data_IF_123313491226
#
_entry.id   IF_123313491226
#
_cell.length_a   1.000
_cell.length_b   1.000
_cell.length_c   1.000
_cell.angle_alpha   90.00
_cell.angle_beta   90.00
_cell.angle_gamma   90.00
#
_symmetry.space_group_name_H-M   'P 1'
#
loop_
_entity.id
_entity.type
_entity.pdbx_description
1 polymer ?
#
# COMPACT_ATOMS: atom_id res chain seq x y z
N UNK A 1 12.37 -27.12 2.58
CA UNK A 1 10.59 -27.49 1.94
C UNK A 1 10.08 -25.90 0.97
N UNK A 2 10.29 -26.54 -0.39
CA UNK A 2 9.79 -25.64 -1.62
C UNK A 2 8.93 -26.36 -2.62
N UNK A 3 7.66 -26.42 -2.15
CA UNK A 3 6.59 -26.42 -2.77
C UNK A 3 6.06 -25.85 -3.00
N UNK A 4 5.85 -25.36 -4.52
CA UNK A 4 5.08 -24.30 -5.33
C UNK A 4 4.78 -23.35 -5.64
N UNK A 5 6.43 -22.88 -6.10
CA UNK A 5 6.88 -21.67 -6.08
C UNK A 5 5.65 -20.86 -7.84
N UNK A 6 5.54 -20.16 -7.56
CA UNK A 6 4.50 -19.82 -8.86
C UNK A 6 5.25 -19.52 -10.28
N UNK A 7 5.05 -19.87 -11.45
CA UNK A 7 5.95 -19.97 -12.88
C UNK A 7 5.32 -18.56 -13.36
N UNK A 8 6.57 -17.67 -13.58
CA UNK A 8 6.18 -16.66 -14.25
C UNK A 8 6.14 -17.04 -15.37
N UNK A 9 5.76 -16.01 -16.34
CA UNK A 9 5.95 -15.78 -18.13
C UNK A 9 6.65 -14.73 -18.89
N UNK A 10 6.60 -14.74 -19.71
CA UNK A 10 7.83 -13.31 -20.15
C UNK A 10 8.97 -13.32 -20.54
N UNK A 11 9.76 -12.43 -21.01
CA UNK A 11 11.02 -12.46 -21.07
C UNK A 11 11.87 -12.53 -19.67
N UNK A 12 13.26 -13.01 -19.55
CA UNK A 12 14.06 -13.03 -18.56
C UNK A 12 13.52 -12.43 -17.20
N UNK A 13 13.64 -10.35 -17.39
CA UNK A 13 13.84 -9.38 -17.10
C UNK A 13 12.54 -9.23 -16.43
N UNK A 14 11.59 -9.74 -17.35
CA UNK A 14 9.79 -9.79 -16.78
C UNK A 14 9.71 -10.51 -15.67
N UNK A 15 10.17 -12.01 -15.97
CA UNK A 15 10.05 -12.64 -15.40
C UNK A 15 10.44 -12.35 -13.66
N UNK A 16 11.60 -11.91 -13.53
CA UNK A 16 12.48 -11.19 -12.68
C UNK A 16 11.49 -9.97 -12.09
N UNK A 17 11.24 -9.15 -12.52
CA UNK A 17 10.62 -8.16 -11.94
C UNK A 17 9.12 -8.66 -11.15
N UNK A 18 8.31 -10.01 -12.02
CA UNK A 18 6.92 -10.39 -11.79
C UNK A 18 6.99 -11.24 -9.98
N UNK A 19 8.39 -11.74 -10.18
CA UNK A 19 9.01 -12.90 -9.04
C UNK A 19 9.63 -11.60 -7.81
N UNK A 20 10.15 -10.42 -8.03
CA UNK A 20 10.52 -8.98 -6.99
C UNK A 20 8.76 -8.95 -6.49
N UNK A 21 7.82 -8.68 -7.69
CA UNK A 21 7.01 -7.85 -7.06
C UNK A 21 6.09 -8.67 -6.14
N UNK A 22 5.97 -10.21 -6.72
CA UNK A 22 5.01 -11.26 -5.72
C UNK A 22 6.00 -11.36 -4.23
N UNK A 23 7.28 -11.31 -4.12
CA UNK A 23 7.96 -11.77 -3.22
C UNK A 23 7.77 -10.30 -2.10
N UNK A 24 7.66 -9.29 -2.87
CA UNK A 24 7.29 -7.98 -1.99
C UNK A 24 6.00 -8.41 -1.49
N UNK A 25 4.73 -8.49 -2.29
CA UNK A 25 3.62 -8.34 -2.11
C UNK A 25 3.22 -10.03 -0.60
N UNK A 26 3.87 -11.10 -0.77
CA UNK A 26 3.84 -11.76 0.05
C UNK A 26 4.91 -11.15 1.54
N UNK A 27 5.73 -10.61 1.17
CA UNK A 27 6.38 -9.65 2.35
C UNK A 27 5.92 -9.23 3.34
N UNK A 28 4.73 -7.79 2.77
CA UNK A 28 4.14 -7.24 2.98
C UNK A 28 2.91 -8.00 3.70
N UNK A 29 2.72 -8.90 2.86
CA UNK A 29 1.29 -10.16 3.46
C UNK A 29 2.03 -11.00 4.38
N UNK A 30 2.62 -10.80 5.22
CA UNK A 30 3.04 -12.10 6.05
C UNK A 30 2.25 -12.26 7.08
N UNK A 31 1.50 -11.18 7.40
CA UNK A 31 0.88 -11.42 9.07
C UNK A 31 -0.56 -12.02 8.13
N UNK A 32 -1.42 -11.86 6.76
CA UNK A 32 -2.48 -12.30 6.50
C UNK A 32 -2.40 -13.72 6.14
N UNK A 33 -3.65 -14.52 5.92
CA UNK A 33 -4.17 -15.77 6.10
C UNK A 33 -3.42 -16.02 4.85
N UNK A 34 -3.23 -17.16 4.50
CA UNK A 34 -2.93 -17.63 3.00
C UNK A 34 -3.28 -17.74 1.76
N UNK A 35 -4.79 -17.43 1.95
CA UNK A 35 -5.47 -16.99 0.72
C UNK A 35 -6.28 -15.85 0.84
N UNK A 36 -5.41 -14.96 1.21
CA UNK A 36 -6.05 -13.67 1.46
C UNK A 36 -5.06 -12.71 0.35
N UNK A 37 -5.90 -11.48 -0.12
CA UNK A 37 -5.81 -10.52 -1.16
C UNK A 37 -4.92 -9.76 -0.34
N UNK A 38 -3.66 -9.49 -0.83
CA UNK A 38 -2.75 -8.76 -0.73
C UNK A 38 -2.58 -7.60 -2.12
N UNK A 39 -3.34 -6.90 -1.70
CA UNK A 39 -3.82 -5.39 -2.50
C UNK A 39 -2.34 -4.31 -2.70
N UNK A 40 -1.80 -4.11 -4.04
CA UNK A 40 -0.48 -2.97 -4.00
C UNK A 40 -1.13 -2.12 -5.32
N UNK A 41 -1.12 -0.93 -5.11
CA UNK A 41 -0.82 -0.11 -6.24
C UNK A 41 0.12 -0.01 -7.01
N UNK A 42 -0.03 0.47 -8.36
CA UNK A 42 1.31 0.45 -9.43
C UNK A 42 2.01 1.47 -9.10
N UNK A 43 1.50 2.97 -8.67
CA UNK A 43 2.67 3.79 -8.25
C UNK A 43 3.39 3.69 -6.97
N UNK A 44 2.98 3.23 -6.00
CA UNK A 44 3.97 2.20 -4.52
C UNK A 44 4.67 1.29 -5.09
N UNK A 45 4.20 0.62 -5.95
CA UNK A 45 4.81 -0.80 -6.56
C UNK A 45 6.48 0.19 -7.32
N UNK A 46 6.34 1.52 -8.07
CA UNK A 46 6.77 1.67 -8.75
C UNK A 46 7.79 2.57 -7.90
N UNK A 47 7.62 3.34 -7.31
CA UNK A 47 8.17 3.83 -6.17
C UNK A 47 8.92 3.18 -5.43
N UNK A 48 8.74 2.04 -4.58
CA UNK A 48 9.95 1.20 -4.35
C UNK A 48 10.95 0.64 -5.12
N UNK A 49 10.79 0.55 -5.85
CA UNK A 49 11.59 -0.08 -7.42
C UNK A 49 12.84 0.26 -7.65
N UNK A 50 11.89 2.19 -7.75
CA UNK A 50 13.13 3.11 -8.64
C UNK A 50 13.91 3.35 -6.91
N UNK A 51 13.20 3.48 -5.79
CA UNK A 51 13.96 3.81 -4.54
C UNK A 51 14.89 2.72 -4.09
N UNK A 52 15.04 1.39 -4.50
CA UNK A 52 15.89 0.28 -4.36
C UNK A 52 16.77 0.36 -5.31
N UNK A 53 16.72 1.56 -6.41
CA UNK A 53 17.38 1.86 -7.55
C UNK A 53 17.63 0.24 -8.70
N UNK A 54 16.39 -0.47 -9.02
CA UNK A 54 15.93 -1.53 -9.90
C UNK A 54 16.36 -0.81 -11.35
N UNK A 55 15.63 -0.04 -11.14
CA UNK A 55 15.18 0.91 -12.73
C UNK A 55 15.39 2.25 -12.06
N UNK A 56 16.19 3.63 -12.73
CA UNK A 56 16.53 4.99 -12.30
C UNK A 56 15.09 5.22 -12.32
N UNK A 57 14.29 5.10 -13.83
CA UNK A 57 13.37 6.51 -14.30
C UNK A 57 12.04 5.54 -14.18
N UNK A 58 11.08 6.21 -13.33
CA UNK A 58 9.80 5.84 -12.99
C UNK A 58 8.90 5.48 -14.05
N UNK A 59 8.99 5.95 -15.22
CA UNK A 59 8.04 5.64 -16.53
C UNK A 59 8.15 4.85 -16.82
N UNK A 60 10.02 4.38 -17.10
CA UNK A 60 10.38 2.83 -17.82
C UNK A 60 9.87 1.94 -16.66
N UNK A 61 10.12 2.11 -15.62
CA UNK A 61 9.98 0.97 -14.30
C UNK A 61 8.04 0.16 -14.25
N UNK A 62 7.25 1.62 -14.83
CA UNK A 62 6.00 1.32 -14.71
C UNK A 62 5.92 0.56 -16.26
N UNK A 63 6.28 1.06 -17.12
CA UNK A 63 6.14 0.08 -18.80
C UNK A 63 6.27 -1.30 -18.06
N UNK A 64 7.88 -1.85 -17.69
CA UNK A 64 8.06 -2.81 -17.39
C UNK A 64 7.44 -3.56 -16.24
N UNK A 65 6.92 -2.99 -15.43
CA UNK A 65 5.49 -3.15 -14.32
C UNK A 65 4.39 -4.16 -14.83
N UNK A 66 3.74 -3.21 -15.65
CA UNK A 66 2.43 -3.70 -16.37
C UNK A 66 2.69 -4.83 -17.48
N UNK A 67 3.81 -4.85 -18.43
CA UNK A 67 4.02 -5.40 -19.14
C UNK A 67 4.37 -6.74 -18.28
N UNK A 68 5.50 -6.85 -17.41
CA UNK A 68 5.69 -8.33 -16.11
C UNK A 68 4.34 -8.97 -15.86
N UNK A 69 3.47 -7.78 -15.19
CA UNK A 69 2.05 -7.93 -14.53
C UNK A 69 1.49 -8.59 -15.64
N UNK A 70 1.39 -8.24 -16.67
CA UNK A 70 -0.40 -8.42 -17.92
C UNK A 70 0.03 -9.76 -18.69
N UNK A 71 2.09 -10.36 -18.59
CA UNK A 71 2.28 -11.60 -19.03
C UNK A 71 1.61 -12.32 -18.22
N UNK A 72 1.54 -12.20 -16.57
CA UNK A 72 1.67 -13.19 -16.07
C UNK A 72 -0.06 -13.10 -15.14
N UNK A 73 -1.02 -12.68 -15.64
CA UNK A 73 -2.55 -12.25 -15.41
C UNK A 73 -3.38 -13.97 -14.61
N UNK A 74 -2.17 -14.96 -14.36
CA UNK A 74 -2.77 -16.47 -13.55
C UNK A 74 -1.75 -16.10 -12.45
N UNK A 75 -1.42 -15.01 -12.27
CA UNK A 75 -0.88 -14.54 -10.27
C UNK A 75 -1.17 -13.56 -10.08
N UNK A 76 -1.46 -12.46 -10.89
CA UNK A 76 -1.68 -11.22 -10.52
C UNK A 76 -3.06 -11.13 -11.55
N UNK A 77 -4.30 -10.11 -10.22
CA UNK A 77 -5.02 -9.94 -11.19
C UNK A 77 -4.75 -8.28 -11.29
N UNK A 78 -5.42 -7.17 -12.17
CA UNK A 78 -5.04 -5.63 -12.27
C UNK A 78 -6.64 -5.67 -11.68
N UNK A 79 -6.73 -4.68 -10.72
CA UNK A 79 -8.37 -3.94 -10.59
C UNK A 79 -8.02 -2.71 -10.51
N UNK A 80 -8.46 -2.13 -11.51
CA UNK A 80 -8.70 -0.29 -11.44
C UNK A 80 -9.96 0.25 -10.96
N UNK A 81 -9.51 0.93 -9.86
CA UNK A 81 -10.97 1.54 -9.16
C UNK A 81 -10.18 2.74 -8.87
N UNK A 82 -11.50 3.83 -9.00
CA UNK A 82 -11.11 5.12 -8.81
C UNK A 82 -9.87 5.81 -9.16
N UNK A 83 -9.54 5.54 -10.35
CA UNK A 83 -8.61 5.82 -11.23
C UNK A 83 -7.42 5.63 -11.38
N UNK A 84 -7.43 4.93 -10.16
CA UNK A 84 -5.78 3.96 -9.60
C UNK A 84 -5.90 2.57 -10.24
N UNK A 85 -4.86 2.40 -10.15
CA UNK A 85 -4.21 0.90 -10.97
C UNK A 85 -3.72 -0.10 -9.87
N UNK A 86 -4.52 -1.01 -9.45
CA UNK A 86 -3.82 -1.67 -8.26
C UNK A 86 -3.88 -3.16 -8.87
N UNK A 87 -2.78 -4.16 -7.97
CA UNK A 87 -2.38 -5.48 -8.90
C UNK A 87 -3.09 -6.04 -6.84
N UNK A 88 -3.47 -7.01 -7.39
CA UNK A 88 -3.60 -8.07 -6.31
C UNK A 88 -3.00 -9.68 -6.59
N UNK A 89 -2.44 -10.32 -5.14
CA UNK A 89 -2.18 -11.63 -5.61
C UNK A 89 -2.46 -12.34 -4.27
N UNK A 90 -2.15 -13.26 -4.15
CA UNK A 90 -2.26 -14.56 -2.76
C UNK A 90 -1.03 -14.71 -2.44
N UNK A 91 -0.63 -15.14 -1.23
CA UNK A 91 0.43 -16.01 -0.59
C UNK A 91 0.94 -16.91 -1.30
N UNK A 92 -0.13 -17.78 -2.05
CA UNK A 92 -0.06 -18.85 -3.21
C UNK A 92 0.30 -19.05 -4.11
N UNK A 93 0.22 -17.33 -4.84
CA UNK A 93 0.57 -17.17 -6.11
C UNK A 93 -1.14 -17.50 -7.01
N UNK A 94 -2.29 -17.72 -6.73
CA UNK A 94 -3.20 -18.18 -6.85
C UNK A 94 -4.49 -17.10 -7.00
N UNK A 95 -4.54 -16.52 -7.03
CA UNK A 95 -6.32 -15.54 -7.38
C UNK A 95 -7.18 -15.83 -7.50
N UNK A 96 -7.99 -16.67 -6.36
CA UNK A 96 -9.09 -16.84 -6.41
C UNK A 96 -9.80 -15.57 -5.73
N UNK A 97 -10.82 -15.53 -6.91
CA UNK A 97 -12.01 -14.46 -6.72
C UNK A 97 -12.96 -14.58 -5.32
N UNK A 98 -12.92 -13.31 -4.63
CA UNK A 98 -13.18 -13.67 -3.44
C UNK A 98 -15.34 -14.45 -3.50
N UNK A 99 -15.56 -15.27 -3.11
CA UNK A 99 -16.40 -15.93 -3.58
C UNK A 99 -17.77 -14.55 -2.87
N UNK A 100 -18.52 -13.72 -4.24
CA UNK A 100 -19.25 -12.49 -4.13
C UNK A 100 -19.74 -12.64 -2.62
N UNK A 101 -19.34 -11.38 -1.96
CA UNK A 101 -19.87 -11.38 -0.96
C UNK A 101 -21.35 -10.84 -1.01
N UNK A 102 -22.15 -11.85 -0.44
CA UNK A 102 -23.62 -11.06 -0.91
C UNK A 102 -24.01 -10.44 0.48
N UNK A 103 -24.12 -9.32 0.18
CA UNK A 103 -23.84 -8.03 0.73
C UNK A 103 -25.61 -8.19 1.65
N UNK A 104 -25.43 -8.57 2.59
CA UNK A 104 -26.83 -9.22 3.73
C UNK A 104 -27.62 -7.73 3.41
N UNK A 105 -28.40 -7.56 2.78
CA UNK A 105 -29.33 -6.64 2.36
C UNK A 105 -29.83 -6.27 3.53
N UNK A 106 -29.52 -5.05 4.16
CA UNK A 106 -30.07 -4.61 5.17
C UNK A 106 -31.62 -4.34 5.05
N UNK A 107 -32.15 -5.23 5.83
CA UNK A 107 -33.73 -5.02 6.05
C UNK A 107 -33.74 -4.35 6.58
N UNK A 108 -34.97 -3.36 6.08
CA UNK A 108 -35.36 -2.06 6.81
C UNK A 108 -36.11 -2.15 7.92
N UNK A 109 -35.47 -2.68 9.11
CA UNK A 109 -35.65 -2.54 10.09
C UNK A 109 -36.99 -1.37 10.74
N UNK A 110 -37.94 -1.64 9.53
CA UNK A 110 -39.23 -0.53 9.58
C UNK A 110 -40.73 -1.03 10.59
N UNK A 111 -40.39 -1.92 11.77
CA UNK A 111 -41.95 -1.94 12.63
C UNK A 111 -41.27 -2.17 14.07
N UNK A 112 -40.73 -1.19 14.87
CA UNK A 112 -41.34 -1.09 16.03
C UNK A 112 -43.01 -1.16 16.43
N UNK A 113 -43.33 -2.42 17.28
CA UNK A 113 -44.87 -1.85 17.94
C UNK A 113 -44.56 -0.97 18.61
N UNK A 114 -45.89 -0.21 18.88
CA UNK A 114 -45.94 0.89 19.72
C UNK A 114 -45.70 0.90 21.32
N UNK A 115 -45.09 2.09 21.87
CA UNK A 115 -45.20 1.85 23.35
C UNK A 115 -46.46 2.22 23.99
N UNK A 116 -46.86 2.16 25.18
CA UNK A 116 -47.62 2.86 26.29
C UNK A 116 -46.69 4.04 26.57
N UNK A 117 -47.35 4.99 27.18
CA UNK A 117 -46.54 5.75 28.16
C UNK A 117 -46.76 5.72 30.01
N UNK A 118 -45.60 7.22 30.34
CA UNK A 118 -45.68 7.08 31.55
C UNK A 118 -45.48 6.63 32.82
N UNK A 119 -45.00 6.81 33.98
CA UNK A 119 -43.78 8.04 34.21
C UNK A 119 -43.00 7.93 35.23
N UNK A 120 -41.85 7.61 35.78
CA UNK A 120 -41.31 8.21 37.07
C UNK A 120 -40.07 8.76 37.13
N UNK A 121 -39.48 10.03 37.02
CA UNK A 121 -38.34 10.68 37.90
C UNK A 121 -37.11 9.84 37.71
N UNK A 122 -35.64 10.58 36.69
CA UNK A 122 -34.68 10.83 37.33
C UNK A 122 -34.03 11.67 38.44
N UNK A 123 -32.92 11.23 39.11
CA UNK A 123 -32.11 12.05 38.65
C UNK A 123 -30.88 11.13 38.94
N UNK A 124 -29.59 12.06 38.25
CA UNK A 124 -28.43 12.58 38.46
C UNK A 124 -26.95 11.23 38.23
N UNK A 125 -26.54 11.38 37.22
CA UNK A 125 -25.01 10.99 36.84
C UNK A 125 -24.39 11.44 35.82
N UNK A 126 -23.02 12.42 36.44
CA UNK A 126 -22.71 13.63 35.36
C UNK A 126 -22.14 12.99 33.65
N UNK A 127 -22.73 14.07 33.05
CA UNK A 127 -22.09 13.51 31.49
C UNK A 127 -20.44 13.46 31.50
N UNK A 128 -19.75 12.60 30.37
CA UNK A 128 -18.93 13.15 30.26
C UNK A 128 -19.13 12.45 28.58
N UNK A 129 -19.07 13.66 28.12
CA UNK A 129 -18.73 13.02 26.42
C UNK A 129 -17.32 13.30 26.60
N UNK A 130 -16.65 12.23 25.25
CA UNK A 130 -15.60 12.94 24.70
C UNK A 130 -16.06 12.56 23.01
N UNK A 131 -16.64 13.75 22.34
CA UNK A 131 -15.76 14.38 22.11
C UNK A 131 -14.90 13.28 21.11
N UNK A 132 -15.32 13.26 19.37
CA UNK A 132 -14.15 13.22 18.50
C UNK A 132 -13.07 14.64 18.68
N UNK A 133 -11.91 14.55 18.69
CA UNK A 133 -10.88 15.50 18.24
C UNK A 133 -9.79 14.74 18.60
N UNK A 134 -8.84 13.29 18.59
CA UNK A 134 -7.23 13.67 18.24
C UNK A 134 -7.06 13.07 16.54
N UNK A 135 -6.97 14.01 16.02
CA UNK A 135 -6.41 14.12 14.77
C UNK A 135 -4.76 13.54 15.68
N UNK A 136 -4.70 12.08 15.45
CA UNK A 136 -3.54 11.40 15.45
C UNK A 136 -2.50 12.62 14.97
N UNK A 137 -1.65 13.68 15.85
CA UNK A 137 -0.28 13.99 15.13
C UNK A 137 0.92 13.33 14.93
N UNK A 138 0.93 13.41 13.22
CA UNK A 138 2.40 12.84 12.52
C UNK A 138 3.38 14.12 14.03
N UNK A 139 4.18 12.97 14.75
CA UNK A 139 5.27 13.17 14.48
C UNK A 139 6.52 13.91 13.10
N UNK A 140 5.66 15.09 13.21
CA UNK A 140 7.09 16.16 12.29
C UNK A 140 8.33 15.58 12.96
N UNK A 141 9.03 14.68 12.45
CA UNK A 141 10.43 13.90 12.36
C UNK A 141 11.17 15.23 12.09
N UNK A 142 11.24 16.31 12.86
CA UNK A 142 12.05 17.61 12.62
C UNK A 142 12.95 16.96 11.63
N UNK A 143 12.96 17.40 10.69
CA UNK A 143 14.23 17.73 9.29
C UNK A 143 15.01 18.28 9.99
N UNK A 144 16.38 16.76 10.57
CA UNK A 144 17.22 17.53 10.76
C UNK A 144 18.07 17.94 9.49
N UNK A 145 18.23 19.45 9.12
CA UNK A 145 18.77 20.21 8.17
C UNK A 145 19.90 18.88 7.46
N UNK A 146 20.22 18.81 6.32
CA UNK A 146 21.97 18.00 6.38
C UNK A 146 22.56 19.10 6.56
N UNK A 147 23.59 18.98 7.20
CA UNK A 147 24.42 19.53 7.36
C UNK A 147 25.20 20.37 6.10
N UNK A 148 24.98 21.79 5.92
CA UNK A 148 25.88 22.56 4.69
C UNK A 148 27.06 22.28 4.61
N UNK A 149 27.39 21.31 4.05
CA UNK A 149 29.39 21.18 4.25
C UNK A 149 29.82 23.00 3.55
N UNK A 150 30.83 23.12 4.07
CA UNK A 150 30.47 24.96 3.71
C UNK A 150 31.86 25.06 3.02
N UNK A 151 31.20 24.98 1.64
CA UNK A 151 32.35 25.22 0.27
C UNK A 151 32.60 26.44 1.17
N UNK A 152 33.51 26.15 1.51
CA UNK A 152 35.09 26.86 1.59
C UNK A 152 35.59 26.95 0.17
N UNK A 153 35.13 28.29 -0.66
CA UNK A 153 35.71 28.69 -2.12
C UNK A 153 36.40 29.91 -1.51
N UNK A 154 38.26 29.85 -0.81
CA UNK A 154 38.15 31.45 -0.76
C UNK A 154 39.96 31.24 -1.91
N UNK A 155 40.37 32.27 -2.87
CA UNK A 155 40.99 32.57 -3.51
C UNK A 155 42.48 33.34 -3.56
N UNK A 156 43.06 32.89 -4.39
CA UNK A 156 43.83 34.19 -5.54
C UNK A 156 44.86 34.61 -4.53
N UNK A 157 46.37 33.95 -4.66
CA UNK A 157 47.55 34.61 -5.33
C UNK A 157 48.40 33.85 -5.70
N UNK A 158 49.33 34.05 -6.68
CA UNK A 158 50.04 35.03 -7.50
C UNK A 158 51.05 35.49 -6.15
N UNK A 159 52.28 34.89 -6.29
CA UNK A 159 53.80 35.55 -6.59
C UNK A 159 54.73 34.42 -5.83
N UNK A 160 55.46 33.84 -7.23
CA UNK A 160 56.75 34.70 -7.40
C UNK A 160 57.99 34.09 -6.49
N UNK A 161 58.82 33.12 -6.86
CA UNK A 161 60.52 33.34 -6.94
C UNK A 161 61.14 32.74 -5.26
N UNK A 162 62.54 32.54 -5.23
CA UNK A 162 63.39 32.29 -6.14
C UNK A 162 63.88 30.86 -7.25
#
# INVERSE_FOLDING_TARGET
>A
MTDGQPTFKGSEEEQQIARLVFELMVAQGQAFAANALIRQSLPNLVTHFVQQKVRPNAASMTELLEAAVRQNSHIFHREEADGQVSYLTTKLGRYVPPPAAVQPRRAPLGAAPARPPAATAVPAGPALKPTITQRETIPIVEARPPKRIPREIKPKAIHRHP
#
